data_IF_352749306010
#
_entry.id   IF_352749306010
#
_cell.length_a   1.000
_cell.length_b   1.000
_cell.length_c   1.000
_cell.angle_alpha   90.00
_cell.angle_beta   90.00
_cell.angle_gamma   90.00
#
_symmetry.space_group_name_H-M   'P 1'
#
loop_
_entity.id
_entity.type
_entity.pdbx_description
1 polymer ?
#
# COMPACT_ATOMS: atom_id res chain seq x y z
N UNK A 1 -8.63 -16.55 -38.93
CA UNK A 1 -10.31 -16.18 -37.68
C UNK A 1 -9.10 -15.93 -36.25
N UNK A 2 -9.14 -14.75 -35.88
CA UNK A 2 -8.73 -14.55 -34.64
C UNK A 2 -9.64 -14.25 -33.43
N UNK A 3 -9.79 -15.50 -32.75
CA UNK A 3 -10.98 -15.53 -31.68
C UNK A 3 -10.02 -14.31 -30.27
N UNK A 4 -10.80 -13.23 -30.87
CA UNK A 4 -10.81 -12.16 -29.73
C UNK A 4 -11.71 -12.61 -28.50
N UNK A 5 -10.47 -13.49 -27.46
CA UNK A 5 -11.16 -13.56 -25.95
C UNK A 5 -11.52 -12.43 -25.22
N UNK A 6 -13.28 -11.72 -25.48
CA UNK A 6 -12.96 -11.31 -24.48
C UNK A 6 -13.30 -11.24 -22.79
N UNK A 7 -12.45 -11.33 -22.27
CA UNK A 7 -11.75 -11.14 -20.82
C UNK A 7 -12.95 -10.28 -20.11
N UNK A 8 -14.17 -10.63 -19.69
CA UNK A 8 -14.79 -9.89 -18.79
C UNK A 8 -14.22 -9.57 -17.67
N UNK A 9 -13.05 -8.81 -17.78
CA UNK A 9 -12.29 -7.97 -16.42
C UNK A 9 -13.55 -7.46 -15.43
N UNK A 10 -13.95 -8.48 -14.64
CA UNK A 10 -14.99 -7.84 -13.00
C UNK A 10 -13.59 -7.24 -12.89
N UNK A 11 -14.09 -5.60 -11.96
CA UNK A 11 -13.03 -4.79 -11.58
C UNK A 11 -12.46 -5.63 -10.27
N UNK A 12 -11.67 -6.13 -10.21
CA UNK A 12 -11.04 -6.85 -8.47
C UNK A 12 -11.56 -5.71 -7.72
N UNK A 13 -11.42 -6.33 -6.76
CA UNK A 13 -11.41 -5.51 -5.71
C UNK A 13 -10.09 -4.86 -5.27
N UNK A 14 -9.02 -4.90 -5.83
CA UNK A 14 -7.91 -4.46 -5.96
C UNK A 14 -8.15 -2.67 -6.77
N UNK A 15 -8.88 -3.08 -7.75
CA UNK A 15 -9.55 -1.87 -8.94
C UNK A 15 -10.39 -0.82 -7.96
N UNK A 16 -11.00 -1.55 -7.20
CA UNK A 16 -11.57 -0.71 -6.46
C UNK A 16 -11.23 0.43 -5.23
N UNK A 17 -10.54 -0.50 -4.54
CA UNK A 17 -9.12 -0.13 -3.57
C UNK A 17 -8.38 0.87 -4.14
N UNK A 18 -8.06 1.27 -5.40
CA UNK A 18 -7.89 2.53 -6.42
C UNK A 18 -8.47 3.22 -6.63
N UNK A 19 -9.48 2.90 -7.23
CA UNK A 19 -10.83 3.62 -7.76
C UNK A 19 -11.71 5.09 -6.84
N UNK A 20 -11.35 4.48 -5.40
CA UNK A 20 -11.86 5.19 -4.55
C UNK A 20 -10.87 6.28 -4.10
N UNK A 21 -9.62 5.71 -4.02
CA UNK A 21 -8.19 6.40 -3.87
C UNK A 21 -7.58 7.55 -4.22
N UNK A 22 -8.02 7.40 -5.74
CA UNK A 22 -8.33 8.14 -7.41
C UNK A 22 -7.83 10.09 -7.22
N UNK A 23 -9.72 9.89 -6.94
CA UNK A 23 -9.93 11.13 -6.15
C UNK A 23 -9.43 11.90 -4.97
N UNK A 24 -8.84 11.25 -3.79
CA UNK A 24 -8.74 11.75 -2.54
C UNK A 24 -7.06 11.57 -2.78
N UNK A 25 -6.88 10.84 -4.17
CA UNK A 25 -5.09 10.58 -4.08
C UNK A 25 -4.08 11.97 -3.40
N UNK A 26 -4.68 13.19 -4.16
CA UNK A 26 -3.85 14.17 -4.13
C UNK A 26 -4.25 14.85 -2.58
N UNK A 27 -4.89 15.08 -1.83
CA UNK A 27 -5.09 15.50 -0.35
C UNK A 27 -4.66 14.80 0.59
N UNK A 28 -4.81 13.47 0.53
CA UNK A 28 -4.41 12.46 2.11
C UNK A 28 -2.74 11.82 1.92
N UNK A 29 -2.17 12.21 0.69
CA UNK A 29 -1.11 11.43 -0.05
C UNK A 29 -0.30 13.11 -0.05
N UNK A 30 1.09 12.67 0.43
CA UNK A 30 1.95 13.88 0.81
C UNK A 30 3.57 13.60 0.78
N UNK A 31 5.00 14.34 0.12
CA UNK A 31 5.99 14.06 0.75
C UNK A 31 6.44 15.13 0.92
N UNK A 32 7.22 15.71 1.69
CA UNK A 32 8.00 16.92 1.90
C UNK A 32 8.41 17.78 1.23
N UNK A 33 8.43 18.82 0.85
CA UNK A 33 9.56 19.19 -0.28
C UNK A 33 10.93 18.67 -0.80
N UNK A 34 11.04 18.30 -1.90
CA UNK A 34 12.39 17.91 -2.11
C UNK A 34 12.34 16.29 -2.01
N UNK A 35 11.08 15.59 -1.23
CA UNK A 35 11.15 13.90 -0.66
C UNK A 35 10.13 13.18 -2.09
N UNK A 36 10.23 12.13 -2.21
CA UNK A 36 9.75 11.27 -2.54
C UNK A 36 8.64 10.27 -2.12
N UNK A 37 7.35 10.35 -3.02
CA UNK A 37 6.51 9.45 -2.31
C UNK A 37 6.54 7.98 -2.91
N UNK A 38 6.76 7.39 -2.16
CA UNK A 38 6.72 5.79 -2.30
C UNK A 38 5.99 5.03 -3.51
N UNK A 39 6.69 4.43 -3.97
CA UNK A 39 5.70 3.64 -5.36
C UNK A 39 5.16 2.22 -4.38
N UNK A 40 4.26 1.99 -4.53
CA UNK A 40 3.21 0.82 -3.93
C UNK A 40 2.53 -0.07 -5.04
N UNK A 41 3.22 -1.11 -4.77
CA UNK A 41 2.19 -2.79 -5.54
C UNK A 41 1.26 -3.19 -4.20
N UNK A 42 0.08 -3.57 -4.74
CA UNK A 42 -1.00 -3.76 -3.78
C UNK A 42 -1.38 -5.25 -4.68
N UNK A 43 -1.41 -5.74 -4.06
CA UNK A 43 -1.34 -7.64 -4.30
C UNK A 43 -2.41 -7.72 -3.33
N UNK A 44 -4.20 -9.06 -4.10
CA UNK A 44 -4.54 -9.97 -3.63
C UNK A 44 -4.73 -11.27 -3.96
N UNK A 45 -4.98 -12.19 -2.82
CA UNK A 45 -5.36 -13.47 -2.91
C UNK A 45 -6.63 -13.88 -2.43
N UNK A 46 -7.20 -14.88 -2.06
CA UNK A 46 -8.05 -15.53 -1.43
C UNK A 46 -8.71 -15.41 0.03
N UNK A 47 -7.71 -14.58 0.65
CA UNK A 47 -7.26 -14.66 2.27
C UNK A 47 -6.45 -13.68 2.76
N UNK A 48 -5.82 -12.42 1.67
CA UNK A 48 -5.39 -11.65 2.40
C UNK A 48 -4.93 -10.44 1.11
N UNK A 49 -4.96 -9.28 1.47
CA UNK A 49 -4.68 -8.41 0.65
C UNK A 49 -2.98 -8.09 1.29
N UNK A 50 -2.00 -7.37 0.05
CA UNK A 50 -0.57 -7.70 0.67
C UNK A 50 -0.67 -6.17 -0.38
N UNK A 51 0.66 -5.31 0.63
CA UNK A 51 0.81 -3.85 0.07
C UNK A 51 2.07 -3.95 0.44
N UNK A 52 3.18 -3.56 -0.56
CA UNK A 52 4.38 -2.91 -0.73
C UNK A 52 4.69 -1.87 -0.68
N UNK A 53 5.63 -1.05 0.02
CA UNK A 53 5.86 0.11 0.30
C UNK A 53 7.66 0.07 -0.62
N UNK A 54 7.78 0.85 -1.55
CA UNK A 54 9.08 0.75 -1.53
C UNK A 54 9.85 1.78 -1.53
N UNK A 55 10.52 2.05 -0.33
CA UNK A 55 10.96 2.87 0.60
C UNK A 55 12.61 2.64 0.82
N UNK A 56 13.58 2.72 0.35
CA UNK A 56 15.45 2.15 0.44
C UNK A 56 15.76 3.22 0.97
N UNK A 57 16.71 2.95 1.95
CA UNK A 57 17.19 4.22 2.64
C UNK A 57 16.93 4.60 4.20
N UNK A 58 15.40 3.72 4.57
CA UNK A 58 15.09 4.10 6.00
C UNK A 58 14.95 2.92 7.11
N UNK A 59 14.99 3.08 8.06
CA UNK A 59 15.08 2.19 9.04
C UNK A 59 13.21 1.76 9.33
N UNK A 60 13.12 0.36 9.77
CA UNK A 60 12.21 0.38 10.31
C UNK A 60 11.59 1.07 11.38
N UNK A 61 11.99 1.52 11.87
CA UNK A 61 11.78 2.79 12.78
C UNK A 61 11.37 3.88 12.73
N UNK A 62 11.67 4.29 11.55
CA UNK A 62 11.47 5.24 10.69
C UNK A 62 9.70 5.67 10.41
N UNK A 63 9.21 3.83 10.31
CA UNK A 63 8.02 3.88 9.57
C UNK A 63 6.66 4.40 10.93
N UNK A 64 5.86 4.71 10.49
CA UNK A 64 4.26 4.82 11.75
C UNK A 64 3.62 4.07 10.98
N UNK A 65 2.71 3.25 11.01
CA UNK A 65 1.83 2.49 10.41
C UNK A 65 0.51 2.93 11.22
N UNK A 66 -0.33 3.84 10.99
CA UNK A 66 -1.84 4.10 12.20
C UNK A 66 -2.97 3.36 11.16
N UNK A 67 -3.93 2.82 11.81
CA UNK A 67 -5.40 2.15 11.27
C UNK A 67 -6.40 2.91 12.29
N UNK A 68 -7.16 4.40 11.49
CA UNK A 68 -7.92 4.96 12.14
C UNK A 68 -9.26 4.55 11.28
N UNK A 69 -10.32 3.53 11.58
CA UNK A 69 -11.49 3.20 11.38
C UNK A 69 -11.18 2.32 10.03
N UNK A 70 -11.17 2.02 9.21
CA UNK A 70 -10.71 2.02 7.84
C UNK A 70 -9.95 2.50 6.72
N UNK A 71 -8.92 3.45 7.53
CA UNK A 71 -7.81 4.47 6.58
C UNK A 71 -6.82 3.51 7.13
N UNK A 72 -5.92 3.13 6.69
CA UNK A 72 -4.78 2.61 6.96
C UNK A 72 -3.74 3.92 6.25
N UNK A 73 -2.77 4.47 7.64
CA UNK A 73 -2.21 5.37 6.86
C UNK A 73 -0.57 4.97 7.22
N UNK A 74 0.29 4.93 6.03
CA UNK A 74 1.89 4.64 6.25
C UNK A 74 2.65 5.64 6.18
N UNK A 75 3.29 6.51 7.37
CA UNK A 75 3.93 7.69 7.80
C UNK A 75 5.62 7.54 7.71
N UNK A 76 6.62 8.10 7.55
CA UNK A 76 8.00 7.97 7.63
C UNK A 76 7.77 9.52 8.25
N UNK A 77 9.09 9.38 9.52
CA UNK A 77 9.58 11.09 9.56
C UNK A 77 10.91 10.75 9.65
N UNK A 78 11.84 11.01 8.90
CA UNK A 78 13.46 10.41 8.91
C UNK A 78 13.88 11.81 8.92
N UNK A 79 14.34 12.32 10.29
CA UNK A 79 15.56 13.76 10.77
C UNK A 79 16.24 13.25 10.34
N UNK A 80 16.78 14.05 9.25
CA UNK A 80 18.49 13.82 8.62
C UNK A 80 19.44 15.05 10.11
N UNK A 81 19.73 14.53 10.61
CA UNK A 81 21.21 15.84 10.68
C UNK A 81 22.25 15.45 9.77
N UNK A 82 22.22 16.98 9.31
CA UNK A 82 22.81 17.44 8.49
C UNK A 82 24.20 16.82 8.34
N UNK A 83 25.01 15.76 8.68
CA UNK A 83 26.00 15.96 8.37
C UNK A 83 26.64 15.57 7.22
N UNK A 84 26.62 16.67 6.89
CA UNK A 84 27.24 17.50 5.59
C UNK A 84 28.92 17.26 5.56
N UNK A 85 29.10 15.81 5.10
CA UNK A 85 30.59 15.32 4.68
C UNK A 85 31.23 16.64 3.67
N UNK A 86 32.05 17.54 4.09
CA UNK A 86 32.20 18.91 3.34
C UNK A 86 32.82 18.97 1.82
N UNK A 87 32.72 17.39 1.22
CA UNK A 87 33.22 17.24 -0.41
C UNK A 87 32.25 16.56 -1.34
N UNK A 88 31.37 16.34 -1.25
CA UNK A 88 29.72 15.50 -1.58
C UNK A 88 29.00 16.23 -2.01
N UNK A 89 28.91 16.47 -3.04
CA UNK A 89 27.28 17.29 -3.60
C UNK A 89 26.68 15.94 -4.68
N UNK A 90 25.73 15.97 -4.78
CA UNK A 90 24.72 15.44 -5.65
C UNK A 90 24.79 16.21 -6.86
N UNK A 91 24.97 15.75 -7.88
CA UNK A 91 24.94 16.07 -9.27
C UNK A 91 23.66 15.53 -9.86
N UNK A 92 23.09 14.66 -9.95
CA UNK A 92 21.54 14.16 -9.89
C UNK A 92 20.86 13.51 -8.32
N UNK A 93 19.57 13.90 -8.27
CA UNK A 93 19.24 13.35 -6.94
C UNK A 93 17.45 12.78 -6.88
N UNK A 94 16.92 11.97 -7.61
CA UNK A 94 15.97 11.17 -8.24
C UNK A 94 14.80 10.74 -7.20
N UNK A 95 15.69 10.24 -6.21
CA UNK A 95 14.57 9.81 -4.82
C UNK A 95 15.06 10.41 -3.31
N UNK A 96 14.23 11.06 -2.68
CA UNK A 96 14.50 10.75 -1.32
C UNK A 96 13.05 10.53 -0.32
N UNK A 97 13.31 9.63 0.72
CA UNK A 97 12.38 9.07 0.98
C UNK A 97 12.34 9.60 2.65
N UNK A 98 12.62 11.21 2.72
CA UNK A 98 12.84 11.86 4.54
C UNK A 98 11.55 11.61 4.99
N UNK A 99 10.62 12.27 4.45
CA UNK A 99 9.31 12.14 5.41
C UNK A 99 7.78 12.19 4.24
N UNK A 100 7.12 10.84 3.83
CA UNK A 100 5.74 11.11 2.99
C UNK A 100 4.83 10.62 4.31
N UNK A 101 3.51 10.50 3.42
CA UNK A 101 2.24 9.75 4.23
C UNK A 101 1.44 9.56 3.33
N UNK A 102 1.01 8.32 3.05
CA UNK A 102 0.30 7.64 2.24
C UNK A 102 -0.78 6.75 3.09
N UNK A 103 -1.92 7.32 2.58
CA UNK A 103 -3.74 6.83 3.16
C UNK A 103 -3.96 5.60 2.26
N UNK A 104 -4.70 4.61 2.64
CA UNK A 104 -5.33 3.44 2.07
C UNK A 104 -6.60 3.27 2.64
N UNK A 105 -7.83 3.19 2.05
CA UNK A 105 -8.99 2.91 2.71
C UNK A 105 -9.48 1.72 3.08
N UNK A 106 -9.32 1.11 3.54
CA UNK A 106 -9.49 -0.74 3.62
C UNK A 106 -11.06 -1.18 3.04
N UNK A 107 -11.59 -2.01 2.31
CA UNK A 107 -12.58 -2.44 2.09
C UNK A 107 -12.84 -3.68 3.71
N UNK A 108 -14.33 -3.18 3.42
CA UNK A 108 -15.37 -3.88 4.77
C UNK A 108 -14.96 -5.30 4.97
N UNK A 109 -14.47 -5.76 3.97
CA UNK A 109 -14.01 -7.73 4.22
C UNK A 109 -13.21 -7.64 4.85
N UNK A 110 -11.63 -6.46 5.05
CA UNK A 110 -10.34 -6.65 5.29
C UNK A 110 -10.56 -6.90 7.25
N UNK A 111 -10.02 -7.53 7.61
CA UNK A 111 -9.98 -7.76 9.06
C UNK A 111 -8.44 -6.58 9.52
N UNK A 112 -8.96 -5.43 10.26
CA UNK A 112 -7.92 -4.61 10.33
C UNK A 112 -7.24 -4.88 11.77
N UNK A 113 -7.66 -5.86 12.32
CA UNK A 113 -7.08 -6.54 13.81
C UNK A 113 -5.87 -7.10 13.92
N UNK A 114 -6.11 -7.61 12.64
CA UNK A 114 -4.79 -9.09 12.30
C UNK A 114 -3.49 -8.24 11.12
N UNK A 115 -3.20 -7.00 11.06
CA UNK A 115 -3.05 -6.53 10.14
C UNK A 115 -1.09 -6.59 10.60
N UNK A 116 -0.16 -7.15 9.69
CA UNK A 116 0.87 -7.51 10.04
C UNK A 116 2.09 -6.64 9.09
N UNK A 117 3.23 -5.91 9.64
CA UNK A 117 3.92 -5.21 8.67
C UNK A 117 5.17 -5.76 8.98
N UNK A 118 6.16 -6.07 7.52
CA UNK A 118 7.89 -6.40 7.43
C UNK A 118 8.59 -5.58 6.79
N UNK A 119 9.57 -4.99 7.25
CA UNK A 119 10.42 -4.32 6.47
C UNK A 119 11.62 -4.57 6.48
N UNK A 120 11.86 -5.30 4.97
CA UNK A 120 13.54 -5.98 4.31
C UNK A 120 13.91 -5.10 3.05
N UNK A 121 14.83 -5.25 3.02
CA UNK A 121 15.56 -4.96 1.65
C UNK A 121 15.07 -3.91 1.39
N UNK A 122 14.47 -2.68 1.84
CA UNK A 122 14.17 -1.51 1.38
C UNK A 122 12.44 -1.14 0.78
N UNK A 123 11.59 -2.56 1.30
CA UNK A 123 10.49 -2.65 1.29
C UNK A 123 9.95 -3.09 2.67
N UNK A 124 8.87 -2.34 2.61
CA UNK A 124 7.67 -2.45 3.44
C UNK A 124 6.40 -3.22 3.35
N UNK A 125 6.42 -4.32 3.52
CA UNK A 125 5.08 -5.61 3.40
C UNK A 125 4.14 -4.92 4.05
N UNK A 126 3.31 -5.18 4.09
CA UNK A 126 1.93 -5.24 4.68
C UNK A 126 0.94 -6.14 4.30
N UNK A 127 0.51 -6.69 5.33
CA UNK A 127 0.00 -8.09 4.76
C UNK A 127 -1.63 -7.80 5.88
N UNK A 128 -2.36 -7.55 4.90
CA UNK A 128 -4.09 -7.26 5.85
C UNK A 128 -5.26 -8.79 4.85
N UNK A 129 -5.70 -9.40 6.19
CA UNK A 129 -6.27 -10.52 6.15
C UNK A 129 -7.43 -10.30 6.08
N UNK A 130 -8.11 -10.88 5.18
CA UNK A 130 -9.84 -10.89 5.06
C UNK A 130 -10.28 -11.73 6.13
N UNK A 131 -11.62 -11.30 6.65
CA UNK A 131 -12.90 -11.81 7.25
C UNK A 131 -12.93 -13.01 7.14
N UNK A 132 -12.57 -14.02 8.69
CA UNK A 132 -12.69 -14.94 7.98
C UNK A 132 -14.55 -15.63 7.69
N UNK A 133 -15.08 -14.72 7.89
CA UNK A 133 -16.45 -15.31 7.41
C UNK A 133 -16.55 -14.73 5.72
N UNK A 134 -15.51 -13.77 5.38
CA UNK A 134 -15.94 -13.71 3.97
C UNK A 134 -15.05 -14.57 3.03
N UNK A 135 -13.68 -15.62 3.76
CA UNK A 135 -13.43 -16.65 3.62
C UNK A 135 -14.62 -17.73 3.22
N UNK A 136 -15.06 -18.18 3.92
CA UNK A 136 -15.79 -19.30 4.35
C UNK A 136 -17.30 -19.20 3.42
N UNK A 137 -17.37 -17.47 3.39
CA UNK A 137 -18.66 -17.54 1.86
C UNK A 137 -18.26 -17.54 0.10
N UNK A 138 -17.36 -18.64 0.30
CA UNK A 138 -16.94 -19.35 -1.23
C UNK A 138 -17.98 -20.24 -1.75
N UNK A 139 -18.76 -20.17 -2.59
CA UNK A 139 -19.42 -20.63 -3.58
C UNK A 139 -20.18 -21.51 -3.11
N UNK A 140 -21.38 -21.09 -2.82
CA UNK A 140 -22.42 -21.93 -2.29
C UNK A 140 -23.30 -22.79 -3.90
N UNK A 141 -23.27 -23.77 -3.98
CA UNK A 141 -24.17 -24.40 -4.90
C UNK A 141 -25.52 -24.50 -4.50
N UNK A 142 -26.58 -23.92 -5.53
CA UNK A 142 -27.94 -24.12 -4.60
C UNK A 142 -28.36 -24.81 -5.84
N UNK A 143 -29.18 -26.04 -5.44
CA UNK A 143 -29.77 -26.98 -5.83
C UNK A 143 -31.33 -26.44 -6.27
N UNK A 144 -31.35 -27.06 -7.79
CA UNK A 144 -32.91 -26.31 -8.11
C UNK A 144 -33.90 -27.29 -7.41
N UNK A 145 -34.63 -27.34 -6.72
CA UNK A 145 -35.92 -28.24 -6.55
C UNK A 145 -37.25 -28.44 -7.74
#
# INVERSE_FOLDING_TARGET
MTLVKFRRNYPSLVDRFFENDLFDWTNRNFSATNTTLPSVNVKENKENFFVDVAAPGLDKNDFKIELNRDVLTISSEKQTENETKDDESYSCREFSYQSFSRSFTLPNIADGEKIAARYDNGILSITIPKKAEVIAKQNRLIDIE
#
